data_IF_175238483473
#
_entry.id   IF_175238483473
#
_cell.length_a   1.000
_cell.length_b   1.000
_cell.length_c   1.000
_cell.angle_alpha   90.00
_cell.angle_beta   90.00
_cell.angle_gamma   90.00
#
_symmetry.space_group_name_H-M   'P 1'
#
loop_
_entity.id
_entity.type
_entity.pdbx_description
1 polymer ?
#
# COMPACT_ATOMS: atom_id res chain seq x y z
N UNK A 1 11.62 10.63 -8.05
CA UNK A 1 11.85 11.28 -8.72
C UNK A 1 12.88 11.55 -9.94
N UNK A 2 14.04 11.04 -9.17
CA UNK A 2 15.26 11.77 -10.43
C UNK A 2 15.21 11.13 -11.13
N UNK A 3 15.09 9.11 -11.72
CA UNK A 3 14.84 8.48 -12.46
C UNK A 3 13.87 9.22 -13.44
N UNK A 4 12.56 8.95 -13.14
CA UNK A 4 11.25 9.53 -13.57
C UNK A 4 11.43 10.83 -14.66
N UNK A 5 12.04 11.79 -14.07
CA UNK A 5 12.35 12.89 -14.50
C UNK A 5 13.45 13.38 -15.72
N UNK A 6 14.27 12.26 -15.27
CA UNK A 6 15.74 12.31 -15.95
C UNK A 6 15.56 11.40 -16.98
N UNK A 7 15.34 10.37 -17.00
CA UNK A 7 15.32 9.38 -18.21
C UNK A 7 13.43 8.65 -18.23
N UNK A 8 12.82 9.20 -18.13
CA UNK A 8 11.04 8.94 -18.28
C UNK A 8 10.90 8.28 -17.57
N UNK A 9 9.22 8.32 -17.75
CA UNK A 9 8.51 7.04 -17.82
C UNK A 9 8.40 5.94 -17.53
N UNK A 10 8.74 5.76 -18.65
CA UNK A 10 8.64 4.04 -19.00
C UNK A 10 10.37 3.69 -18.42
N UNK A 11 11.25 4.49 -18.21
CA UNK A 11 12.18 3.75 -17.72
C UNK A 11 11.84 3.50 -16.36
N UNK A 12 11.10 4.37 -15.56
CA UNK A 12 10.86 4.08 -13.61
C UNK A 12 10.14 3.01 -14.05
N UNK A 13 9.51 3.15 -14.98
CA UNK A 13 8.42 1.38 -15.21
C UNK A 13 8.79 0.29 -14.79
N UNK A 14 9.69 0.20 -15.89
CA UNK A 14 10.48 -0.90 -16.74
C UNK A 14 11.02 -1.05 -15.53
N UNK A 15 12.05 -0.32 -14.34
CA UNK A 15 12.95 -0.52 -13.53
C UNK A 15 11.57 -1.43 -12.34
N UNK A 16 10.77 -0.44 -12.21
CA UNK A 16 9.82 -0.53 -10.94
C UNK A 16 9.56 -2.36 -10.98
N UNK A 17 9.12 -2.41 -12.27
CA UNK A 17 8.24 -4.05 -12.48
C UNK A 17 9.24 -5.29 -12.71
N UNK A 18 10.82 -4.66 -13.27
CA UNK A 18 11.37 -5.34 -12.93
C UNK A 18 12.34 -5.94 -12.04
N UNK A 19 12.58 -4.83 -10.74
CA UNK A 19 12.79 -5.58 -9.38
C UNK A 19 11.69 -6.02 -8.81
N UNK A 20 10.38 -5.81 -9.21
CA UNK A 20 9.09 -6.54 -8.47
C UNK A 20 9.37 -8.26 -8.69
N UNK A 21 9.36 -8.01 -10.21
CA UNK A 21 9.42 -9.66 -11.09
C UNK A 21 11.29 -10.37 -10.14
N UNK A 22 11.58 -9.75 -10.14
CA UNK A 22 13.17 -10.45 -10.21
C UNK A 22 12.91 -10.91 -8.48
N UNK A 23 12.39 -9.90 -7.15
CA UNK A 23 11.97 -10.15 -5.71
C UNK A 23 11.19 -10.99 -5.82
N UNK A 24 9.94 -10.93 -6.68
CA UNK A 24 9.12 -12.66 -6.76
C UNK A 24 9.76 -13.90 -7.16
N UNK A 25 9.94 -14.00 -8.57
CA UNK A 25 11.11 -15.00 -8.49
C UNK A 25 12.13 -15.34 -7.09
N UNK A 26 12.72 -14.38 -6.79
CA UNK A 26 13.20 -15.03 -5.73
C UNK A 26 12.36 -16.13 -4.22
N UNK A 27 11.47 -15.31 -4.23
CA UNK A 27 10.36 -15.55 -3.29
C UNK A 27 9.57 -16.87 -3.48
N UNK A 28 9.52 -17.05 -5.09
CA UNK A 28 8.87 -18.05 -5.59
C UNK A 28 10.40 -18.99 -5.25
N UNK A 29 11.18 -18.96 -5.67
CA UNK A 29 12.35 -19.90 -5.87
C UNK A 29 12.42 -20.57 -4.04
N UNK A 30 12.57 -19.41 -3.37
CA UNK A 30 12.39 -20.00 -1.60
C UNK A 30 11.27 -20.89 -1.16
N UNK A 31 10.08 -21.02 -2.11
CA UNK A 31 9.21 -22.30 -1.80
C UNK A 31 8.98 -23.58 -2.29
N UNK A 32 10.29 -23.56 -3.10
CA UNK A 32 10.66 -24.99 -3.61
C UNK A 32 10.91 -25.45 -2.58
N UNK A 33 9.83 -26.85 -2.84
CA UNK A 33 9.81 -27.94 -1.64
C UNK A 33 11.31 -28.75 -1.75
N UNK A 34 12.00 -28.76 -2.43
CA UNK A 34 13.53 -29.52 -2.26
C UNK A 34 14.16 -28.29 -1.41
N UNK A 35 13.73 -26.91 -1.43
CA UNK A 35 15.03 -26.33 -0.04
C UNK A 35 14.26 -26.54 1.19
N UNK A 36 15.29 -27.79 1.80
CA UNK A 36 15.19 -28.50 2.99
C UNK A 36 15.70 -26.90 4.31
N UNK A 37 16.55 -26.16 4.56
CA UNK A 37 17.09 -25.60 4.92
C UNK A 37 16.41 -24.33 5.35
N UNK A 38 15.93 -23.99 6.33
CA UNK A 38 14.97 -23.34 6.75
C UNK A 38 15.76 -21.67 6.86
N UNK A 39 17.38 -22.07 7.05
CA UNK A 39 17.98 -20.86 6.96
C UNK A 39 17.81 -20.13 5.47
N UNK A 40 18.15 -20.99 4.56
CA UNK A 40 18.08 -20.58 3.14
C UNK A 40 17.07 -20.02 2.90
N UNK A 41 15.84 -21.08 3.14
CA UNK A 41 14.74 -20.36 2.75
C UNK A 41 14.49 -18.97 3.56
N UNK A 42 14.83 -18.71 4.51
CA UNK A 42 14.07 -17.40 5.31
C UNK A 42 15.33 -16.23 4.51
N UNK A 43 16.41 -16.45 4.31
CA UNK A 43 17.69 -15.71 3.30
C UNK A 43 17.04 -15.24 1.89
N UNK A 44 16.17 -16.46 1.42
CA UNK A 44 15.88 -16.18 0.11
C UNK A 44 14.43 -15.15 0.30
N UNK A 45 13.45 -15.29 0.87
CA UNK A 45 12.17 -14.99 0.95
C UNK A 45 12.65 -13.18 1.89
N UNK A 46 13.97 -13.22 2.27
CA UNK A 46 14.11 -11.74 3.08
C UNK A 46 14.83 -10.87 1.93
N UNK A 47 15.68 -11.56 1.13
CA UNK A 47 16.11 -11.16 -0.40
C UNK A 47 15.31 -10.81 -1.13
N UNK A 48 14.21 -11.40 -1.14
CA UNK A 48 13.40 -11.47 -2.65
C UNK A 48 12.51 -10.24 -1.66
N UNK A 49 12.00 -10.23 -0.43
CA UNK A 49 11.17 -8.31 0.06
C UNK A 49 11.69 -8.25 -0.36
N UNK A 50 13.10 -7.84 -0.20
CA UNK A 50 13.82 -6.52 0.14
C UNK A 50 13.77 -5.57 -0.79
N UNK A 51 14.08 -6.73 -2.29
CA UNK A 51 14.09 -6.28 -3.69
C UNK A 51 12.77 -6.00 -4.35
N UNK A 52 12.13 -6.67 -3.79
CA UNK A 52 10.49 -6.51 -4.36
C UNK A 52 9.80 -5.11 -3.72
N UNK A 53 10.16 -5.17 -2.09
CA UNK A 53 10.42 -3.49 -1.45
C UNK A 53 10.89 -2.14 -2.23
N UNK A 54 12.21 -2.69 -3.04
CA UNK A 54 12.66 -1.87 -3.76
C UNK A 54 11.86 -0.86 -4.58
N UNK A 55 10.98 -2.03 -5.32
CA UNK A 55 10.00 -1.83 -6.32
C UNK A 55 9.39 -0.82 -6.13
N UNK A 56 8.93 -0.59 -4.58
CA UNK A 56 7.92 0.69 -4.41
C UNK A 56 8.22 2.09 -4.21
N UNK A 57 9.44 2.22 -4.41
CA UNK A 57 9.71 3.43 -4.95
C UNK A 57 9.23 4.24 -6.11
N UNK A 58 9.43 3.32 -7.09
CA UNK A 58 8.79 3.51 -8.47
C UNK A 58 7.25 3.58 -8.60
N UNK A 59 7.04 2.34 -8.06
CA UNK A 59 5.43 2.47 -8.10
C UNK A 59 4.49 3.61 -7.48
N UNK A 60 5.06 3.78 -5.91
CA UNK A 60 4.83 5.14 -5.56
C UNK A 60 4.36 6.75 -6.26
N UNK A 61 5.59 6.50 -7.21
CA UNK A 61 5.88 7.94 -7.97
C UNK A 61 5.06 8.30 -9.58
N UNK A 62 4.84 6.77 -10.30
CA UNK A 62 4.39 6.79 -11.51
C UNK A 62 2.73 7.03 -11.87
N UNK A 63 1.97 6.83 -11.00
CA UNK A 63 0.58 7.16 -10.64
C UNK A 63 0.70 8.81 -10.80
N UNK A 64 1.22 9.67 -10.26
CA UNK A 64 1.12 10.89 -9.99
C UNK A 64 1.72 11.36 -11.10
N UNK A 65 2.74 11.43 -11.63
CA UNK A 65 4.07 11.76 -12.62
C UNK A 65 2.64 11.34 -14.48
N UNK A 66 1.90 9.99 -14.54
CA UNK A 66 1.60 9.97 -15.76
C UNK A 66 -0.09 10.33 -15.51
N UNK A 67 -0.44 10.78 -14.60
CA UNK A 67 -2.12 10.94 -14.40
C UNK A 67 -1.68 12.91 -14.69
N UNK A 68 -0.52 13.34 -14.03
CA UNK A 68 0.68 14.74 -14.73
C UNK A 68 0.36 15.19 -16.55
N UNK A 69 1.03 14.17 -16.69
CA UNK A 69 1.72 13.69 -17.82
C UNK A 69 0.45 13.38 -19.13
N UNK A 70 -0.24 12.77 -18.41
CA UNK A 70 -1.43 12.25 -19.61
C UNK A 70 -2.81 12.69 -20.05
N UNK A 71 -2.93 13.00 -18.94
CA UNK A 71 -4.55 13.21 -18.48
C UNK A 71 -4.26 14.67 -18.12
N UNK A 72 -5.62 15.54 -18.66
CA UNK A 72 -6.17 17.36 -18.55
C UNK A 72 -6.24 17.45 -17.03
N UNK A 73 -6.19 18.71 -16.54
CA UNK A 73 -6.38 19.27 -15.41
C UNK A 73 -7.19 18.56 -14.19
N UNK A 74 -8.87 18.54 -15.10
CA UNK A 74 -9.49 18.01 -14.55
C UNK A 74 -9.94 16.91 -14.53
N UNK A 75 -8.97 15.98 -15.35
CA UNK A 75 -9.39 14.57 -14.90
C UNK A 75 -7.94 13.37 -14.26
N UNK A 76 -6.82 14.67 -13.83
CA UNK A 76 -5.87 14.56 -12.80
C UNK A 76 -5.97 13.69 -11.51
N UNK A 77 -6.94 14.54 -11.23
CA UNK A 77 -7.30 13.89 -9.57
C UNK A 77 -8.13 12.44 -9.50
N UNK A 78 -8.73 12.34 -10.35
CA UNK A 78 -9.49 10.91 -10.53
C UNK A 78 -8.64 9.68 -11.24
N UNK A 79 -7.41 10.35 -11.90
CA UNK A 79 -6.45 9.24 -12.24
C UNK A 79 -5.83 8.81 -11.02
N UNK A 80 -5.07 9.47 -10.48
CA UNK A 80 -5.20 9.54 -9.04
C UNK A 80 -5.25 8.76 -7.78
N UNK A 81 -6.84 9.34 -8.00
CA UNK A 81 -7.49 8.29 -7.17
C UNK A 81 -7.23 6.85 -7.59
N UNK A 82 -8.10 6.79 -8.75
CA UNK A 82 -7.84 4.96 -9.29
C UNK A 82 -6.72 4.27 -9.35
N UNK A 83 -5.91 4.89 -9.81
CA UNK A 83 -4.67 4.11 -9.23
C UNK A 83 -3.75 4.08 -7.76
N UNK A 84 -4.15 4.85 -6.90
CA UNK A 84 -4.17 4.79 -5.30
C UNK A 84 -5.13 3.26 -5.00
N UNK A 85 -6.29 3.59 -5.77
CA UNK A 85 -7.36 2.56 -4.89
C UNK A 85 -6.45 1.15 -5.38
N UNK A 86 -5.54 0.82 -6.23
CA UNK A 86 -5.17 -0.45 -7.07
C UNK A 86 -4.24 -0.84 -5.87
N UNK A 87 -3.78 -0.49 -4.77
CA UNK A 87 -2.80 -0.57 -3.36
C UNK A 87 -3.38 -1.36 -2.40
N UNK A 88 -4.63 -0.63 -1.93
CA UNK A 88 -5.14 -1.62 -0.63
C UNK A 88 -6.16 -2.82 -1.47
N UNK A 89 -6.64 -2.33 -2.66
CA UNK A 89 -6.88 -3.22 -3.35
C UNK A 89 -5.87 -4.65 -3.47
N UNK A 90 -5.16 -4.57 -3.82
CA UNK A 90 -4.02 -5.21 -4.31
C UNK A 90 -3.72 -6.30 -2.57
N UNK A 91 -3.64 -5.37 -1.23
CA UNK A 91 -3.60 -6.19 -0.22
C UNK A 91 -4.82 -6.61 0.42
N UNK A 92 -5.76 -6.36 -0.19
CA UNK A 92 -7.25 -6.91 0.29
C UNK A 92 -7.12 -8.44 -0.62
N UNK A 93 -7.08 -8.39 -1.78
CA UNK A 93 -6.97 -9.64 -2.51
C UNK A 93 -5.60 -10.20 -1.84
N UNK A 94 -4.41 -9.47 -1.66
CA UNK A 94 -3.25 -9.99 -1.18
C UNK A 94 -3.47 -11.09 -0.22
N UNK A 95 -4.49 -10.81 1.26
CA UNK A 95 -4.63 -10.90 2.01
C UNK A 95 -6.32 -12.55 1.79
N UNK A 96 -7.16 -12.10 1.59
CA UNK A 96 -8.06 -13.05 0.95
C UNK A 96 -7.82 -14.26 0.46
N UNK A 97 -7.06 -14.18 -0.70
CA UNK A 97 -6.98 -15.07 -1.80
C UNK A 97 -6.28 -16.54 -0.89
N UNK A 98 -4.70 -16.10 -0.50
CA UNK A 98 -4.35 -17.39 0.97
C UNK A 98 -4.84 -17.69 1.92
N UNK A 99 -6.01 -16.75 2.23
CA UNK A 99 -6.90 -16.84 3.57
C UNK A 99 -7.81 -18.24 2.68
N UNK A 100 -8.60 -17.68 1.82
CA UNK A 100 -9.27 -18.83 1.34
C UNK A 100 -8.75 -20.06 0.78
N UNK A 101 -7.59 -20.08 0.38
CA UNK A 101 -6.87 -21.38 -0.52
C UNK A 101 -6.36 -22.47 1.18
N UNK A 102 -5.93 -21.80 1.75
CA UNK A 102 -5.55 -22.66 3.26
C UNK A 102 -6.42 -22.27 4.37
N UNK A 103 -7.44 -21.33 4.48
CA UNK A 103 -7.73 -21.18 5.50
C UNK A 103 -8.57 -23.06 6.17
N UNK A 104 -9.28 -23.77 5.53
CA UNK A 104 -9.18 -24.99 5.78
C UNK A 104 -8.12 -25.98 6.21
N UNK A 105 -6.82 -25.64 5.89
CA UNK A 105 -5.69 -26.67 5.89
C UNK A 105 -4.98 -26.30 7.43
N UNK A 106 -5.27 -27.10 8.69
CA UNK A 106 -4.58 -26.74 9.43
C UNK A 106 -3.33 -27.00 9.58
N UNK A 107 -2.49 -27.63 8.82
CA UNK A 107 -1.00 -28.00 8.37
C UNK A 107 -0.54 -28.10 6.87
N UNK A 108 -0.78 -26.76 6.38
CA UNK A 108 -0.29 -27.37 5.18
C UNK A 108 1.56 -26.96 5.82
N UNK A 109 2.25 -27.58 5.21
CA UNK A 109 3.83 -27.37 5.76
C UNK A 109 4.67 -26.71 4.58
N UNK A 110 5.30 -26.19 4.79
CA UNK A 110 5.55 -24.58 3.56
C UNK A 110 6.55 -25.57 2.55
N UNK A 111 6.88 -26.94 2.70
CA UNK A 111 7.61 -28.11 1.75
C UNK A 111 6.22 -28.16 0.54
N UNK A 112 4.88 -27.53 0.87
CA UNK A 112 3.97 -28.13 0.00
C UNK A 112 3.93 -27.87 -1.40
N UNK A 113 3.72 -28.46 -2.23
CA UNK A 113 3.94 -27.90 -4.19
C UNK A 113 2.36 -27.11 -3.75
N UNK A 114 1.20 -27.46 -3.21
CA UNK A 114 0.34 -26.25 -3.13
C UNK A 114 0.62 -24.71 -2.54
N UNK A 115 1.80 -24.42 -1.75
CA UNK A 115 2.34 -23.50 -1.52
C UNK A 115 3.01 -22.69 -2.81
N UNK A 116 4.14 -23.76 -3.51
CA UNK A 116 4.60 -23.42 -4.30
C UNK A 116 4.09 -23.18 -5.49
N UNK A 117 2.86 -23.63 -5.89
CA UNK A 117 1.66 -23.25 -7.10
C UNK A 117 1.31 -22.05 -6.63
N UNK A 118 0.84 -21.90 -5.52
CA UNK A 118 0.37 -20.56 -4.90
C UNK A 118 1.66 -19.49 -5.36
N UNK A 119 2.77 -19.53 -4.57
CA UNK A 119 3.64 -18.70 -5.27
C UNK A 119 3.81 -18.13 -6.38
N UNK A 120 3.75 -19.25 -7.37
CA UNK A 120 3.85 -18.86 -8.62
C UNK A 120 2.66 -18.30 -9.34
N UNK A 121 1.96 -18.77 -9.09
CA UNK A 121 0.44 -17.46 -9.41
C UNK A 121 0.90 -16.38 -8.81
N UNK A 122 1.19 -16.15 -7.79
CA UNK A 122 1.99 -14.52 -7.29
C UNK A 122 3.34 -14.32 -8.60
N UNK A 123 3.92 -14.88 -8.57
CA UNK A 123 4.94 -14.46 -9.38
C UNK A 123 4.39 -14.23 -10.99
N UNK A 124 3.36 -14.90 -11.64
CA UNK A 124 2.74 -14.61 -13.02
C UNK A 124 1.99 -13.34 -13.19
N UNK A 125 1.31 -12.68 -11.86
CA UNK A 125 0.59 -11.63 -11.49
C UNK A 125 2.15 -10.37 -11.89
N UNK A 126 3.21 -10.64 -11.18
CA UNK A 126 4.29 -9.69 -11.19
C UNK A 126 4.35 -10.15 -12.58
N UNK A 127 4.62 -11.07 -13.46
CA UNK A 127 4.91 -10.86 -15.17
C UNK A 127 4.20 -10.41 -15.27
N UNK A 128 2.84 -10.07 -15.31
CA UNK A 128 2.17 -9.54 -15.99
C UNK A 128 2.29 -7.74 -16.39
N UNK A 129 2.20 -6.89 -15.55
CA UNK A 129 2.79 -5.43 -15.56
C UNK A 129 4.26 -5.60 -15.96
N UNK A 130 5.22 -6.53 -16.16
CA UNK A 130 6.27 -6.20 -16.86
C UNK A 130 6.36 -6.86 -18.01
N UNK A 131 5.06 -7.08 -18.64
CA UNK A 131 5.02 -7.88 -19.63
C UNK A 131 4.52 -6.43 -20.71
N UNK A 132 3.65 -5.92 -19.55
CA UNK A 132 2.99 -4.63 -20.58
C UNK A 132 3.73 -3.63 -20.29
N UNK A 133 4.52 -3.39 -19.38
CA UNK A 133 5.49 -2.67 -19.13
C UNK A 133 6.13 -2.04 -20.48
N UNK A 134 6.65 -3.56 -21.53
CA UNK A 134 7.60 -3.60 -22.80
C UNK A 134 6.72 -2.92 -23.31
N UNK A 135 5.22 -3.38 -23.56
CA UNK A 135 5.00 -2.47 -24.98
C UNK A 135 4.38 -0.78 -24.45
N UNK A 136 4.78 -0.34 -23.57
CA UNK A 136 4.81 1.10 -23.80
C UNK A 136 5.86 1.62 -24.45
N UNK A 137 6.00 2.38 -25.26
CA UNK A 137 6.40 2.98 -26.75
C UNK A 137 7.18 4.42 -26.21
N UNK A 138 6.36 5.31 -25.62
CA UNK A 138 6.58 6.49 -25.56
C UNK A 138 6.95 6.97 -23.99
N UNK A 139 7.34 7.97 -24.00
CA UNK A 139 8.22 8.56 -22.48
C UNK A 139 7.06 9.80 -22.27
N UNK A 140 6.47 10.29 -23.03
CA UNK A 140 5.59 11.10 -22.57
C UNK A 140 4.68 11.41 -23.96
N UNK A 141 3.48 11.89 -23.86
CA UNK A 141 2.49 12.49 -25.03
C UNK A 141 3.09 13.02 -26.14
N UNK A 142 2.72 12.75 -27.48
CA UNK A 142 2.90 13.57 -28.33
C UNK A 142 2.76 15.53 -28.30
N UNK A 143 1.43 15.55 -27.47
CA UNK A 143 0.88 16.51 -27.31
C UNK A 143 1.07 16.60 -25.81
N UNK A 144 1.51 17.81 -24.92
CA UNK A 144 1.27 17.83 -23.54
C UNK A 144 -0.13 18.10 -22.81
N UNK A 145 -0.83 17.62 -22.23
CA UNK A 145 -2.43 17.79 -21.97
C UNK A 145 -2.71 18.88 -21.29
N UNK A 146 -2.02 19.26 -21.11
CA UNK A 146 -2.01 21.30 -20.45
C UNK A 146 -0.82 21.82 -20.69
N UNK A 147 -1.12 23.08 -20.43
CA UNK A 147 -0.14 24.46 -20.28
C UNK A 147 0.93 23.76 -19.15
N UNK A 148 0.25 23.18 -17.72
CA UNK A 148 1.00 22.82 -16.53
C UNK A 148 2.03 22.31 -16.86
N UNK A 149 1.85 20.96 -17.98
CA UNK A 149 2.71 19.98 -18.09
C UNK A 149 3.57 20.62 -19.18
N UNK A 150 3.21 21.83 -19.27
CA UNK A 150 4.82 22.36 -20.56
C UNK A 150 5.54 22.53 -19.46
N UNK A 151 4.77 23.89 -18.72
CA UNK A 151 5.91 24.78 -17.67
C UNK A 151 6.50 23.80 -16.75
N UNK A 152 6.76 22.60 -16.25
CA UNK A 152 6.87 21.58 -15.14
C UNK A 152 8.39 21.13 -15.61
N UNK A 153 9.00 22.15 -15.96
CA UNK A 153 10.66 21.97 -15.53
C UNK A 153 10.85 22.41 -14.44
N UNK A 154 11.20 21.72 -13.80
CA UNK A 154 11.49 21.21 -12.59
C UNK A 154 12.84 22.09 -12.38
N UNK A 155 12.94 23.72 -12.15
CA UNK A 155 14.58 24.53 -12.46
C UNK A 155 15.05 24.77 -10.58
N UNK A 156 14.38 23.50 -9.90
CA UNK A 156 15.15 23.32 -8.93
C UNK A 156 16.23 21.87 -9.28
N UNK A 157 17.27 22.02 -9.20
CA UNK A 157 17.53 20.86 -9.26
C UNK A 157 17.24 19.57 -7.97
N UNK A 158 17.77 18.53 -8.21
CA UNK A 158 16.89 17.42 -7.23
C UNK A 158 17.42 17.27 -6.15
N UNK A 159 18.80 17.26 -6.04
CA UNK A 159 19.68 17.46 -4.51
C UNK A 159 18.83 18.14 -4.30
N UNK A 160 18.96 19.79 -4.61
CA UNK A 160 18.64 21.07 -3.70
C UNK A 160 16.87 21.11 -3.47
N UNK A 161 16.29 20.41 -4.45
CA UNK A 161 14.70 19.80 -3.58
C UNK A 161 15.11 19.19 -2.35
N UNK A 162 15.88 18.22 -2.27
CA UNK A 162 15.84 17.26 -1.00
C UNK A 162 16.77 18.23 -0.03
N UNK A 163 17.34 18.55 -0.09
CA UNK A 163 18.02 19.78 0.82
C UNK A 163 17.12 20.97 1.25
N UNK A 164 15.93 21.24 0.59
CA UNK A 164 15.13 22.02 0.96
C UNK A 164 13.49 21.33 1.84
N UNK A 165 13.38 20.04 1.53
CA UNK A 165 13.12 19.07 2.58
C UNK A 165 13.42 18.89 3.98
N UNK A 166 14.86 18.59 4.10
CA UNK A 166 15.78 18.49 4.77
C UNK A 166 16.04 19.14 5.71
N UNK A 167 15.71 21.03 5.59
CA UNK A 167 15.76 21.95 6.14
C UNK A 167 14.54 22.78 6.71
N UNK A 168 13.34 22.06 6.60
CA UNK A 168 12.19 22.48 6.13
C UNK A 168 11.35 22.00 7.81
N UNK A 169 11.28 22.39 8.99
CA UNK A 169 10.92 21.54 10.28
C UNK A 169 9.07 21.32 9.59
N UNK A 170 8.70 21.75 8.89
CA UNK A 170 7.39 21.46 8.53
C UNK A 170 7.30 19.93 7.89
N UNK A 171 8.24 19.55 7.01
CA UNK A 171 8.43 18.58 6.64
C UNK A 171 8.55 17.30 7.50
N UNK A 172 9.35 17.66 8.60
CA UNK A 172 9.68 16.19 9.73
C UNK A 172 8.67 16.36 10.15
N UNK A 173 7.61 17.25 10.73
CA UNK A 173 6.20 17.14 11.73
C UNK A 173 5.82 16.32 11.04
N UNK A 174 5.52 16.90 9.45
CA UNK A 174 4.44 16.15 8.59
C UNK A 174 4.62 14.60 8.37
N UNK A 175 6.14 14.06 8.05
CA UNK A 175 6.80 13.01 7.81
C UNK A 175 6.85 12.28 9.11
N UNK A 176 6.89 12.40 10.45
CA UNK A 176 6.94 11.89 11.78
C UNK A 176 5.09 11.74 11.91
N UNK A 177 4.56 12.49 11.36
CA UNK A 177 2.64 12.35 11.71
C UNK A 177 2.67 11.15 10.61
N UNK A 178 2.61 11.47 9.35
CA UNK A 178 2.79 10.04 8.46
C UNK A 178 3.48 9.21 8.79
N UNK A 179 4.26 8.62 9.59
CA UNK A 179 5.46 7.70 9.16
C UNK A 179 4.19 7.06 10.63
N UNK A 180 4.08 7.56 11.57
CA UNK A 180 3.15 7.02 13.18
C UNK A 180 1.85 6.44 12.34
N UNK A 181 1.26 7.18 11.83
CA UNK A 181 -0.24 7.07 11.13
C UNK A 181 0.36 5.44 10.56
N UNK A 182 0.90 5.72 8.92
CA UNK A 182 1.10 4.42 8.10
C UNK A 182 1.70 3.17 9.21
N UNK A 183 2.57 3.34 10.26
CA UNK A 183 3.10 2.10 11.36
C UNK A 183 1.97 1.84 11.90
N UNK A 184 1.39 2.86 12.53
CA UNK A 184 0.01 1.88 13.26
C UNK A 184 -1.02 1.44 12.18
N UNK A 185 -1.14 1.77 10.84
CA UNK A 185 -1.56 0.88 9.99
C UNK A 185 -1.37 -0.58 9.68
N UNK A 186 0.03 -0.87 9.47
CA UNK A 186 0.36 -1.70 9.22
C UNK A 186 0.68 -2.90 10.70
N UNK A 187 0.96 -2.38 11.60
CA UNK A 187 0.82 -2.95 12.49
C UNK A 187 -0.69 -3.81 13.27
N UNK A 188 -1.00 -3.09 12.60
CA UNK A 188 -2.63 -3.69 13.24
C UNK A 188 -3.32 -4.52 11.99
N UNK A 189 -2.24 -4.27 10.99
CA UNK A 189 -2.92 -5.75 10.01
C UNK A 189 -2.19 -7.09 9.89
N UNK A 190 -0.24 -7.03 10.32
CA UNK A 190 -0.12 -7.62 10.53
C UNK A 190 0.03 -8.31 12.33
N UNK A 191 0.07 -8.06 13.02
CA UNK A 191 0.38 -8.27 14.36
C UNK A 191 -1.28 -8.71 15.32
N UNK A 192 -2.03 -8.27 15.27
CA UNK A 192 -3.64 -8.75 15.04
C UNK A 192 -4.02 -10.10 15.09
N UNK A 193 -3.58 -10.37 14.34
CA UNK A 193 -3.58 -12.04 13.97
C UNK A 193 -3.18 -12.77 15.03
N UNK A 194 -2.24 -12.96 15.81
CA UNK A 194 -1.88 -13.74 16.71
C UNK A 194 -2.80 -13.66 17.61
N UNK A 195 -3.15 -12.50 18.47
CA UNK A 195 -3.64 -12.44 19.84
C UNK A 195 -5.13 -12.51 19.03
N UNK A 196 -5.69 -12.46 18.65
CA UNK A 196 -7.15 -13.28 17.74
C UNK A 196 -7.48 -14.50 17.95
N UNK A 197 -6.76 -14.86 17.33
CA UNK A 197 -6.10 -16.26 17.13
C UNK A 197 -6.01 -17.15 18.59
N UNK A 198 -5.04 -16.24 19.33
CA UNK A 198 -5.14 -16.85 21.00
C UNK A 198 -6.34 -16.79 21.49
N UNK A 199 -7.52 -15.57 21.29
CA UNK A 199 -8.27 -15.57 22.05
C UNK A 199 -10.03 -16.77 21.31
N UNK A 200 -9.72 -17.07 20.32
CA UNK A 200 -10.91 -18.20 19.94
C UNK A 200 -11.32 -17.59 18.49
N UNK A 201 -10.26 -16.68 18.16
CA UNK A 201 -11.00 -16.30 16.56
C UNK A 201 -10.55 -16.49 15.76
N UNK A 202 -10.78 -17.30 15.18
CA UNK A 202 -10.05 -18.09 13.50
C UNK A 202 -10.98 -16.97 12.79
N UNK A 203 -10.33 -15.88 12.40
CA UNK A 203 -10.61 -14.96 11.24
C UNK A 203 -9.29 -15.21 10.09
N UNK A 204 -8.21 -15.83 10.10
CA UNK A 204 -7.42 -15.85 8.84
C UNK A 204 -7.46 -13.95 8.81
N UNK A 205 -6.87 -14.37 7.41
CA UNK A 205 -6.49 -12.57 7.21
C UNK A 205 -8.09 -11.77 6.81
N UNK A 206 -8.99 -12.34 6.99
CA UNK A 206 -10.13 -11.78 6.34
C UNK A 206 -10.74 -10.32 7.24
N UNK A 207 -9.80 -10.05 8.28
CA UNK A 207 -9.90 -8.38 9.17
C UNK A 207 -9.34 -7.30 8.42
N UNK A 208 -8.29 -8.28 8.27
CA UNK A 208 -7.15 -6.78 7.49
C UNK A 208 -8.32 -6.98 6.06
N UNK A 209 -8.60 -7.64 5.54
CA UNK A 209 -8.90 -7.71 4.03
C UNK A 209 -10.18 -6.24 4.10
N UNK A 210 -10.62 -6.55 5.40
CA UNK A 210 -12.16 -5.69 5.83
C UNK A 210 -11.54 -3.77 5.97
N UNK A 211 -10.52 -3.48 6.41
CA UNK A 211 -9.57 -2.97 6.71
C UNK A 211 -9.23 -2.31 5.02
N UNK A 212 -8.43 -3.18 4.52
CA UNK A 212 -8.14 -2.11 3.59
C UNK A 212 -9.40 -1.84 2.26
N UNK A 213 -10.34 -3.02 1.99
CA UNK A 213 -11.51 -2.08 1.47
C UNK A 213 -11.93 -1.17 2.09
N UNK A 214 -13.14 -0.85 3.18
CA UNK A 214 -13.24 0.07 4.04
C UNK A 214 -12.60 1.66 3.90
N UNK A 215 -11.21 0.55 4.29
CA UNK A 215 -10.42 1.97 4.54
C UNK A 215 -10.59 2.93 2.75
N UNK A 216 -10.36 1.97 1.78
CA UNK A 216 -9.96 2.64 0.75
C UNK A 216 -11.31 3.17 0.25
N UNK A 217 -12.51 2.79 0.28
CA UNK A 217 -13.74 3.54 0.10
C UNK A 217 -13.95 4.78 0.59
N UNK A 218 -13.29 4.33 1.58
CA UNK A 218 -13.61 6.03 2.75
C UNK A 218 -12.60 7.16 2.19
N UNK A 219 -11.05 6.36 1.68
CA UNK A 219 -10.36 7.87 1.22
C UNK A 219 -10.86 7.79 -0.04
N UNK A 220 -11.61 7.72 -0.43
CA UNK A 220 -12.19 8.15 -2.35
C UNK A 220 -13.45 9.36 -1.47
N UNK A 221 -13.84 8.79 -0.55
CA UNK A 221 -14.70 10.26 0.24
C UNK A 221 -14.16 11.25 0.98
N UNK A 222 -13.12 11.06 1.53
CA UNK A 222 -12.35 11.73 1.95
C UNK A 222 -11.44 12.88 1.06
N UNK A 223 -10.84 12.42 0.53
CA UNK A 223 -10.22 13.44 -1.09
C UNK A 223 -11.82 14.53 -1.34
N UNK A 224 -12.96 14.14 -1.80
CA UNK A 224 -13.68 14.61 -2.02
C UNK A 224 -14.00 15.85 -0.83
N UNK A 225 -14.51 15.21 0.21
CA UNK A 225 -15.09 16.35 1.65
C UNK A 225 -13.59 17.34 1.92
N UNK A 226 -12.40 16.40 1.78
CA UNK A 226 -11.32 17.35 2.10
C UNK A 226 -10.90 18.62 1.30
N UNK A 227 -10.92 18.35 0.05
CA UNK A 227 -10.93 19.24 -0.91
C UNK A 227 -12.43 20.69 -0.58
N UNK A 228 -13.56 20.01 -0.77
CA UNK A 228 -15.00 21.27 -0.75
C UNK A 228 -14.42 21.81 0.66
N UNK A 229 -14.14 21.35 2.02
CA UNK A 229 -14.40 22.15 3.22
C UNK A 229 -13.17 22.82 3.36
N UNK A 230 -11.74 22.25 3.04
CA UNK A 230 -10.51 22.85 3.14
C UNK A 230 -10.13 22.79 4.74
N UNK A 231 -11.39 21.50 5.36
CA UNK A 231 -10.94 22.01 6.94
C UNK A 231 -9.97 21.11 7.54
N UNK A 232 -8.75 20.64 6.90
CA UNK A 232 -7.66 19.56 6.60
C UNK A 232 -7.84 19.16 8.27
N UNK A 233 -6.77 20.01 9.38
CA UNK A 233 -6.85 19.97 10.27
C UNK A 233 -7.46 19.33 11.04
N UNK A 234 -9.26 20.20 10.94
CA UNK A 234 -10.01 19.89 12.04
C UNK A 234 -10.27 17.68 11.72
N UNK A 235 -10.27 17.61 10.18
CA UNK A 235 -10.33 15.89 9.94
C UNK A 235 -9.57 15.20 10.37
N UNK A 236 -7.94 15.77 9.86
CA UNK A 236 -7.14 14.78 11.50
C UNK A 236 -7.40 14.53 12.86
N UNK A 237 -7.63 15.85 13.42
CA UNK A 237 -8.02 15.77 14.78
C UNK A 237 -9.12 14.49 15.09
N UNK A 238 -10.64 14.63 14.35
CA UNK A 238 -11.07 13.61 14.46
C UNK A 238 -11.20 12.33 13.99
N UNK A 239 -10.26 12.02 12.85
CA UNK A 239 -9.46 10.54 12.71
C UNK A 239 -8.57 10.02 13.89
N UNK A 240 -7.66 10.98 14.15
CA UNK A 240 -7.15 10.49 15.21
C UNK A 240 -7.17 10.15 16.51
N UNK A 241 -8.45 11.17 17.08
CA UNK A 241 -9.50 10.54 17.94
C UNK A 241 -10.26 8.95 17.97
N UNK A 242 -11.12 8.96 16.56
CA UNK A 242 -11.79 8.02 16.15
C UNK A 242 -11.05 6.71 16.62
N UNK A 243 -9.75 6.68 15.72
CA UNK A 243 -8.52 5.51 15.58
C UNK A 243 -8.25 5.21 17.17
N UNK A 244 -7.63 6.42 17.93
CA UNK A 244 -7.61 5.62 19.17
C UNK A 244 -8.71 4.92 20.24
N UNK A 245 -9.69 5.28 19.67
CA UNK A 245 -11.11 4.99 20.42
C UNK A 245 -11.25 3.77 19.79
N UNK A 246 -11.13 3.36 18.78
CA UNK A 246 -11.42 2.15 17.99
C UNK A 246 -10.45 1.02 18.32
N UNK A 247 -9.12 1.43 18.46
CA UNK A 247 -8.00 0.70 18.80
C UNK A 247 -8.19 0.21 20.78
N UNK A 248 -8.49 1.09 21.07
CA UNK A 248 -8.45 0.79 22.74
C UNK A 248 -9.94 0.04 22.92
N UNK A 249 -11.19 0.29 21.93
CA UNK A 249 -12.35 -0.42 22.12
C UNK A 249 -11.86 -2.30 21.52
N UNK A 250 -10.80 -2.03 20.65
CA UNK A 250 -10.42 -3.40 20.26
C UNK A 250 -9.40 -4.19 21.59
N UNK A 251 -8.96 -3.51 21.77
CA UNK A 251 -8.09 -3.73 22.89
C UNK A 251 -8.79 -4.36 24.08
N UNK A 252 -9.74 -4.11 24.51
CA UNK A 252 -10.90 -3.96 25.41
C UNK A 252 -11.42 -5.53 25.01
N UNK A 253 -12.07 -5.51 23.73
CA UNK A 253 -12.83 -6.79 23.51
C UNK A 253 -11.82 -7.97 23.22
N UNK A 254 -10.14 -7.60 22.90
CA UNK A 254 -9.19 -8.99 23.01
C UNK A 254 -8.68 -9.27 24.38
N UNK A 255 -9.56 -9.09 25.39
CA UNK A 255 -9.10 -9.56 26.78
C UNK A 255 -10.20 -10.33 27.31
N UNK A 256 -11.35 -10.37 26.71
CA UNK A 256 -11.88 -11.71 26.58
C UNK A 256 -11.83 -12.70 25.85
N UNK A 257 -12.53 -14.14 25.65
CA UNK A 257 -12.64 -15.22 24.78
C UNK A 257 -13.40 -15.05 24.15
N UNK A 258 -13.31 -14.85 23.18
CA UNK A 258 -14.84 -15.04 21.93
C UNK A 258 -15.58 -15.90 22.81
N UNK A 259 -17.10 -15.48 22.67
CA UNK A 259 -18.21 -15.82 23.56
C UNK A 259 -19.03 -16.46 22.44
N UNK A 260 -19.45 -16.00 21.20
CA UNK A 260 -20.26 -15.98 19.91
C UNK A 260 -19.84 -15.37 18.62
N UNK A 261 -20.70 -15.71 18.04
CA UNK A 261 -20.79 -14.60 16.27
C UNK A 261 -20.68 -13.39 16.15
N UNK A 262 -21.46 -12.44 17.57
CA UNK A 262 -21.32 -11.02 17.79
C UNK A 262 -19.85 -10.41 18.11
N UNK A 263 -19.18 -11.41 18.93
CA UNK A 263 -17.99 -10.56 18.75
C UNK A 263 -17.16 -10.77 17.51
N UNK A 264 -17.41 -11.58 17.11
CA UNK A 264 -16.40 -11.45 15.39
C UNK A 264 -16.89 -10.59 14.53
N UNK A 265 -18.55 -10.09 14.64
CA UNK A 265 -18.97 -8.80 13.63
C UNK A 265 -18.44 -7.59 14.45
N UNK A 266 -18.39 -7.37 16.02
CA UNK A 266 -17.74 -6.47 16.32
C UNK A 266 -16.03 -6.08 16.06
N UNK A 267 -15.49 -7.60 15.89
CA UNK A 267 -13.97 -7.15 15.90
C UNK A 267 -14.41 -6.89 13.65
N UNK A 268 -15.06 -7.59 13.14
CA UNK A 268 -15.15 -6.68 12.09
C UNK A 268 -15.24 -5.29 11.60
N UNK A 269 -16.40 -4.87 12.52
CA UNK A 269 -16.37 -3.51 12.32
C UNK A 269 -15.40 -2.54 13.22
N UNK A 270 -15.01 -3.08 13.73
CA UNK A 270 -13.55 -2.13 14.33
C UNK A 270 -12.72 -2.27 13.83
N UNK A 271 -12.27 -3.26 12.72
CA UNK A 271 -10.94 -3.31 11.67
C UNK A 271 -11.65 -2.12 10.11
N UNK A 272 -13.13 -2.71 9.79
CA UNK A 272 -13.65 -1.37 9.55
C UNK A 272 -13.38 -0.08 10.12
N UNK A 273 -13.50 0.31 10.85
CA UNK A 273 -13.46 1.60 11.36
C UNK A 273 -12.03 2.00 11.45
N UNK A 274 -11.56 1.11 12.09
CA UNK A 274 -9.80 1.45 11.50
C UNK A 274 -9.32 1.58 10.48
N UNK A 275 -9.85 1.04 9.38
CA UNK A 275 -9.54 1.26 7.91
C UNK A 275 -9.99 2.40 7.63
N UNK A 276 -11.04 3.04 7.88
CA UNK A 276 -11.74 4.24 7.63
C UNK A 276 -10.60 5.15 8.13
N UNK A 277 -10.81 4.92 8.69
CA UNK A 277 -9.65 6.53 9.87
C UNK A 277 -8.16 6.67 9.21
N UNK A 278 -7.57 5.62 9.32
CA UNK A 278 -6.18 5.30 8.91
C UNK A 278 -6.05 5.89 7.37
N UNK A 279 -7.03 5.60 6.40
CA UNK A 279 -6.92 5.84 4.88
C UNK A 279 -7.18 6.75 4.79
N UNK A 280 -7.75 7.50 5.36
CA UNK A 280 -8.44 8.67 5.19
C UNK A 280 -7.62 9.49 6.22
N UNK A 281 -6.84 9.60 6.86
CA UNK A 281 -5.40 10.19 7.63
C UNK A 281 -4.29 10.41 6.70
N UNK A 282 -3.99 9.22 6.26
CA UNK A 282 -2.70 9.26 5.41
C UNK A 282 -2.86 9.97 3.95
N UNK A 283 -4.19 9.62 3.41
CA UNK A 283 -4.44 10.74 2.14
C UNK A 283 -4.46 11.85 2.91
N UNK A 284 -5.06 12.49 3.62
CA UNK A 284 -4.95 13.49 3.90
C UNK A 284 -3.31 14.63 4.05
N UNK A 285 -2.58 13.19 4.96
CA UNK A 285 -1.25 13.68 5.18
C UNK A 285 -0.67 14.04 3.78
N UNK A 286 -0.85 12.94 2.81
CA UNK A 286 -0.02 13.04 1.38
C UNK A 286 -0.30 14.02 0.97
N UNK A 287 -1.77 14.61 1.09
CA UNK A 287 -2.18 15.81 0.19
C UNK A 287 -1.43 17.45 0.90
N UNK A 288 -1.32 16.93 2.25
CA UNK A 288 -0.86 18.27 3.28
C UNK A 288 0.97 18.40 2.93
N UNK A 289 1.48 17.01 2.28
CA UNK A 289 2.75 16.94 1.71
C UNK A 289 3.05 17.55 0.52
N UNK A 290 2.40 17.29 -0.07
CA UNK A 290 2.43 18.04 -1.42
C UNK A 290 2.05 19.21 -1.44
N UNK A 291 0.78 20.15 -0.92
CA UNK A 291 0.65 21.43 -0.39
C UNK A 291 2.00 22.22 0.26
N UNK A 292 2.50 21.48 1.09
CA UNK A 292 4.07 21.71 1.71
C UNK A 292 5.26 22.42 1.09
N UNK A 293 5.03 22.05 -0.26
CA UNK A 293 6.42 21.93 -1.67
C UNK A 293 5.43 22.71 -2.50
#
# INVERSE_FOLDING_TARGET
MYITDNKGIKTAGLLGTTLNVIGASIRMIASIPFIKSHFVRECLLHAGSFIAASAQAFFLVLPSKIAECWFPGDQRAIANVLSFVANPAGVALGTIVPSILFGHNKTIDSNSWMFFTFTLGMECLALFPFVLALFVRTKLPPTPPSASSAAHQNNIGFFKSILQCIFNAQFFIQMTLFAFAFSLLWSLMIFLDGPLKDQGYEMAGYPTAVCAIVGTLTSLLAGHIADKTRKFKEIIRVCTVGFSCSVITLRMFLNQPRTGLFDSIIVYTLYGCLGKIIFYQSFVDIFLLIIVF
#
